data_IF_950966809312
#
_entry.id   IF_950966809312
#
_cell.length_a   1.000
_cell.length_b   1.000
_cell.length_c   1.000
_cell.angle_alpha   90.00
_cell.angle_beta   90.00
_cell.angle_gamma   90.00
#
_symmetry.space_group_name_H-M   'P 1'
#
loop_
_entity.id
_entity.type
_entity.pdbx_description
1 polymer ?
#
# COMPACT_ATOMS: atom_id res chain seq x y z
N UNK A 1 19.77 23.25 -4.31
CA UNK A 1 19.73 22.00 -3.44
C UNK A 1 18.24 21.00 -4.09
N UNK A 2 19.21 19.68 -4.61
CA UNK A 2 17.82 18.89 -4.87
C UNK A 2 17.66 17.41 -4.24
N UNK A 3 15.94 17.49 -3.64
CA UNK A 3 16.12 16.92 -2.57
C UNK A 3 15.73 15.66 -3.56
N UNK A 4 16.04 14.14 -2.83
CA UNK A 4 16.21 13.00 -3.92
C UNK A 4 15.65 11.84 -2.57
N UNK A 5 14.76 10.89 -3.43
CA UNK A 5 14.44 9.78 -2.59
C UNK A 5 16.15 9.03 -2.54
N UNK A 6 16.22 8.13 -1.68
CA UNK A 6 16.81 7.17 -1.44
C UNK A 6 16.92 5.90 -0.70
N UNK A 7 17.03 4.92 -1.91
CA UNK A 7 16.47 3.64 -1.21
C UNK A 7 17.84 2.94 -0.86
N UNK A 8 18.29 2.35 0.30
CA UNK A 8 19.50 1.78 0.76
C UNK A 8 19.71 0.31 0.40
N UNK A 9 18.32 -0.14 0.21
CA UNK A 9 18.27 -1.80 0.07
C UNK A 9 17.39 -1.90 -1.43
N UNK A 10 18.22 -2.19 -2.40
CA UNK A 10 17.87 -2.75 -3.45
C UNK A 10 16.44 -3.71 -3.13
N UNK A 11 16.61 -4.85 -2.36
CA UNK A 11 15.80 -5.54 -2.28
C UNK A 11 14.41 -5.14 -2.24
N UNK A 12 14.45 -4.08 -0.93
CA UNK A 12 13.49 -2.98 -0.86
C UNK A 12 12.49 -2.47 -1.73
N UNK A 13 13.36 -1.99 -2.26
CA UNK A 13 13.30 -1.12 -3.80
C UNK A 13 12.40 -1.85 -4.90
N UNK A 14 12.91 -3.26 -5.11
CA UNK A 14 12.26 -3.67 -6.55
C UNK A 14 11.03 -4.59 -5.60
N UNK A 15 11.11 -5.12 -3.97
CA UNK A 15 9.71 -5.58 -3.40
C UNK A 15 8.53 -4.45 -3.85
N UNK A 16 9.05 -2.72 -3.58
CA UNK A 16 7.70 -1.75 -3.47
C UNK A 16 7.69 -1.74 -5.01
N UNK A 17 8.48 -1.34 -5.56
CA UNK A 17 8.38 -1.04 -6.91
C UNK A 17 7.27 -2.62 -7.63
N UNK A 18 8.13 -3.88 -7.33
CA UNK A 18 6.55 -4.75 -8.31
C UNK A 18 5.40 -4.94 -7.93
N UNK A 19 5.20 -4.47 -6.39
CA UNK A 19 3.97 -4.60 -5.55
C UNK A 19 3.07 -3.18 -6.08
N UNK A 20 3.29 -2.20 -6.05
CA UNK A 20 3.16 -1.23 -6.62
C UNK A 20 2.95 -1.36 -7.83
N UNK A 21 3.56 -1.91 -9.10
CA UNK A 21 3.22 -2.58 -10.21
C UNK A 21 2.55 -3.46 -10.37
N UNK A 22 2.19 -4.70 -9.43
CA UNK A 22 1.38 -5.51 -9.34
C UNK A 22 0.16 -5.08 -9.49
N UNK A 23 -0.21 -3.87 -8.03
CA UNK A 23 -1.23 -3.15 -7.74
C UNK A 23 -1.92 -2.20 -8.79
N UNK A 24 -1.57 -1.75 -9.42
CA UNK A 24 -1.50 -1.18 -11.00
C UNK A 24 -2.30 -2.20 -11.87
N UNK A 25 -1.81 -3.10 -12.27
CA UNK A 25 -2.16 -4.18 -12.90
C UNK A 25 -3.50 -4.73 -12.18
N UNK A 26 -3.64 -4.86 -11.48
CA UNK A 26 -4.90 -5.51 -10.89
C UNK A 26 -6.18 -4.67 -11.06
N UNK A 27 -5.86 -3.14 -10.40
CA UNK A 27 -6.60 -1.95 -10.33
C UNK A 27 -6.97 -1.58 -11.78
N UNK A 28 -6.02 -1.77 -12.81
CA UNK A 28 -6.21 -1.80 -14.44
C UNK A 28 -7.49 -2.61 -15.10
N UNK A 29 -7.02 -4.15 -14.21
CA UNK A 29 -7.91 -5.08 -14.89
C UNK A 29 -9.24 -4.86 -14.18
N UNK A 30 -9.27 -4.67 -12.53
CA UNK A 30 -10.95 -4.66 -12.24
C UNK A 30 -11.83 -3.07 -12.68
N UNK A 31 -11.01 -2.12 -13.49
CA UNK A 31 -11.78 -1.37 -14.15
C UNK A 31 -11.86 -1.50 -15.28
N UNK A 32 -11.31 -2.25 -16.13
CA UNK A 32 -11.75 -2.89 -17.28
C UNK A 32 -13.23 -3.81 -17.48
N UNK A 33 -13.06 -4.49 -16.00
CA UNK A 33 -14.33 -5.72 -16.03
C UNK A 33 -15.35 -5.50 -15.73
N UNK A 34 -15.68 -4.36 -14.33
CA UNK A 34 -16.26 -3.88 -13.47
C UNK A 34 -16.86 -2.81 -13.72
N UNK A 35 -16.40 -1.70 -14.38
CA UNK A 35 -16.55 -0.48 -14.79
C UNK A 35 -16.56 0.43 -13.41
N UNK A 36 -15.72 0.32 -12.07
CA UNK A 36 -15.59 0.41 -10.79
C UNK A 36 -14.95 1.95 -11.10
N UNK A 37 -15.52 3.06 -10.71
CA UNK A 37 -14.80 4.67 -10.67
C UNK A 37 -14.07 4.34 -9.02
N UNK A 38 -14.29 3.52 -8.33
CA UNK A 38 -13.02 3.86 -7.24
C UNK A 38 -12.03 3.09 -7.50
N UNK A 39 -12.35 2.19 -9.06
CA UNK A 39 -11.11 0.87 -9.44
C UNK A 39 -10.10 2.18 -10.53
N UNK A 40 -10.18 3.25 -11.07
CA UNK A 40 -10.20 3.90 -11.42
C UNK A 40 -9.27 5.23 -10.76
N UNK A 41 -9.70 5.39 -9.58
CA UNK A 41 -8.98 6.36 -8.67
C UNK A 41 -7.97 5.93 -8.24
N UNK A 42 -8.32 4.38 -8.07
CA UNK A 42 -7.24 3.38 -6.72
C UNK A 42 -5.94 3.36 -8.17
N UNK A 43 -6.37 3.09 -9.75
CA UNK A 43 -5.16 2.87 -10.43
C UNK A 43 -4.62 4.48 -10.22
N UNK A 44 -4.93 5.13 -10.69
CA UNK A 44 -4.22 6.77 -10.92
C UNK A 44 -3.22 7.01 -9.86
N UNK A 45 -3.54 6.52 -8.47
CA UNK A 45 -2.77 6.86 -7.25
C UNK A 45 -1.97 5.74 -7.22
N UNK A 46 -1.86 4.57 -7.78
CA UNK A 46 -1.08 3.64 -7.53
C UNK A 46 -0.09 3.90 -8.54
N UNK A 47 -0.47 4.39 -9.80
CA UNK A 47 0.35 4.69 -10.79
C UNK A 47 1.33 5.94 -10.69
N UNK A 48 0.51 6.73 -10.47
CA UNK A 48 1.56 8.15 -9.62
C UNK A 48 2.71 7.78 -8.15
N UNK A 49 2.32 7.23 -7.46
CA UNK A 49 3.12 6.64 -6.12
C UNK A 49 4.29 5.65 -7.13
N UNK A 50 3.66 4.75 -8.29
CA UNK A 50 5.06 3.88 -8.62
C UNK A 50 6.02 5.00 -9.50
N UNK A 51 4.95 5.57 -10.25
CA UNK A 51 6.46 6.68 -11.27
C UNK A 51 6.86 7.69 -9.78
N UNK A 52 6.77 8.18 -9.01
CA UNK A 52 7.20 8.77 -7.77
C UNK A 52 8.57 8.04 -7.34
N UNK A 53 8.58 6.51 -7.43
CA UNK A 53 9.31 5.35 -6.52
C UNK A 53 10.17 5.56 -7.64
N UNK A 54 9.98 5.40 -8.96
CA UNK A 54 10.97 4.81 -9.90
C UNK A 54 12.05 6.07 -10.17
N UNK A 55 11.07 7.03 -10.18
CA UNK A 55 12.17 9.10 -10.60
C UNK A 55 12.58 9.17 -8.78
N UNK A 56 12.62 8.39 -8.11
CA UNK A 56 12.93 9.05 -6.67
C UNK A 56 12.98 10.19 -6.22
N UNK A 57 11.45 10.28 -6.75
CA UNK A 57 11.05 12.36 -6.28
C UNK A 57 10.97 12.04 -4.73
N UNK A 58 11.28 13.49 -4.27
CA UNK A 58 11.33 13.73 -2.43
C UNK A 58 10.05 13.36 -1.93
N UNK A 59 8.88 13.27 -2.90
CA UNK A 59 7.46 13.12 -2.43
C UNK A 59 7.23 11.44 -2.23
N UNK A 60 8.58 10.37 -2.82
CA UNK A 60 8.02 9.44 -2.85
C UNK A 60 8.17 8.70 -1.41
N UNK A 61 8.71 8.68 -1.02
CA UNK A 61 8.60 8.26 1.02
C UNK A 61 7.20 8.60 1.48
N UNK A 62 6.83 10.08 1.53
CA UNK A 62 5.44 10.69 1.81
C UNK A 62 4.18 9.71 0.96
N UNK A 63 4.16 9.58 -0.20
CA UNK A 63 3.23 8.82 -0.29
C UNK A 63 3.47 7.52 -0.45
N UNK A 64 4.18 6.56 -0.35
CA UNK A 64 4.63 5.15 0.11
C UNK A 64 4.08 4.96 1.31
N UNK A 65 4.45 6.41 2.83
CA UNK A 65 3.76 5.81 4.62
C UNK A 65 2.40 6.12 3.56
N UNK A 66 1.65 6.52 2.94
CA UNK A 66 -0.11 6.84 3.06
C UNK A 66 -0.43 5.69 2.25
N UNK A 67 0.27 5.19 1.13
CA UNK A 67 -0.07 3.75 0.57
C UNK A 67 -0.40 2.92 1.75
N UNK A 68 0.55 2.64 2.43
CA UNK A 68 1.14 1.27 3.16
C UNK A 68 0.01 1.58 4.25
N UNK A 69 -0.37 3.25 5.17
CA UNK A 69 -0.91 3.35 6.06
C UNK A 69 -2.14 2.86 5.79
N UNK A 70 -3.07 3.47 4.55
CA UNK A 70 -4.01 3.09 3.99
C UNK A 70 -4.35 1.84 3.65
N UNK A 71 -3.44 1.27 2.73
CA UNK A 71 -3.83 -0.05 1.85
C UNK A 71 -3.49 -1.35 2.80
N UNK A 72 -2.71 -1.11 3.40
CA UNK A 72 -1.99 -2.47 4.12
C UNK A 72 -2.70 -2.20 5.85
N UNK A 73 -2.57 -0.77 6.78
CA UNK A 73 -3.23 -0.97 7.68
C UNK A 73 -4.92 -0.48 8.40
N UNK A 74 -4.89 0.80 7.92
CA UNK A 74 -6.50 1.24 7.89
C UNK A 74 -7.57 0.15 7.21
N UNK A 75 -7.24 -0.30 5.95
CA UNK A 75 -7.90 -1.11 5.02
C UNK A 75 -8.46 -2.59 5.99
N UNK A 76 -7.20 -3.18 6.24
CA UNK A 76 -7.46 -4.15 7.08
C UNK A 76 -7.85 -4.43 8.29
N UNK A 77 -7.67 -3.31 9.01
CA UNK A 77 -8.42 -2.86 10.44
C UNK A 77 -9.81 -2.29 10.41
N UNK A 78 -10.25 -1.69 9.48
CA UNK A 78 -11.38 -1.18 9.43
C UNK A 78 -12.39 -2.89 8.67
N UNK A 79 -12.23 -3.15 7.72
CA UNK A 79 -12.66 -4.53 7.61
C UNK A 79 -12.96 -5.74 8.48
N UNK A 80 -11.66 -5.62 9.10
CA UNK A 80 -11.79 -6.43 10.28
C UNK A 80 -12.58 -5.70 11.44
N UNK A 81 -13.20 -4.89 11.99
CA UNK A 81 -13.88 -4.09 12.82
C UNK A 81 -15.29 -4.13 11.76
N UNK A 82 -15.69 -4.16 10.59
CA UNK A 82 -16.93 -4.06 9.68
C UNK A 82 -17.51 -5.62 10.06
N UNK A 83 -16.92 -6.30 9.89
CA UNK A 83 -17.01 -8.05 9.83
C UNK A 83 -17.50 -8.13 11.14
N UNK A 84 -16.42 -8.00 12.18
CA UNK A 84 -16.59 -8.37 13.51
C UNK A 84 -18.23 -7.54 14.46
N UNK A 85 -18.67 -6.38 13.40
CA UNK A 85 -19.94 -5.63 14.09
C UNK A 85 -21.15 -6.64 13.37
N UNK A 86 -20.81 -6.52 12.18
CA UNK A 86 -21.70 -7.93 11.54
C UNK A 86 -21.98 -8.94 12.04
N UNK A 87 -20.93 -9.82 12.22
CA UNK A 87 -21.42 -10.64 12.84
C UNK A 87 -22.06 -11.10 14.29
N UNK A 88 -21.34 -10.18 15.27
CA UNK A 88 -22.06 -9.87 16.41
C UNK A 88 -23.54 -9.31 16.35
N UNK A 89 -23.88 -8.64 15.25
CA UNK A 89 -25.18 -8.31 14.96
C UNK A 89 -25.98 -9.41 14.28
N UNK A 90 -25.33 -10.76 13.65
CA UNK A 90 -25.82 -11.86 13.07
C UNK A 90 -25.52 -13.48 13.84
N UNK A 91 -25.02 -12.83 15.05
CA UNK A 91 -25.08 -14.23 16.42
C UNK A 91 -23.84 -14.80 15.96
N UNK A 92 -23.06 -14.38 15.01
CA UNK A 92 -21.85 -15.58 14.42
C UNK A 92 -21.95 -16.50 13.01
N UNK A 93 -23.60 -16.18 12.87
CA UNK A 93 -23.67 -17.36 11.59
C UNK A 93 -22.96 -17.54 10.86
N UNK A 94 -22.21 -16.20 10.36
CA UNK A 94 -21.37 -16.50 8.78
C UNK A 94 -20.08 -16.10 9.36
N UNK A 95 -19.66 -16.69 10.40
CA UNK A 95 -17.88 -17.00 11.07
C UNK A 95 -17.17 -17.21 10.31
N UNK A 96 -16.18 -16.26 9.31
CA UNK A 96 -14.90 -17.58 8.56
C UNK A 96 -13.62 -17.05 9.12
N UNK A 97 -13.31 -17.95 9.81
CA UNK A 97 -11.48 -17.85 9.98
C UNK A 97 -10.66 -17.41 8.74
N UNK A 98 -10.40 -17.89 8.00
CA UNK A 98 -9.91 -17.53 6.58
C UNK A 98 -10.28 -16.05 6.34
N UNK A 99 -11.34 -15.26 6.42
CA UNK A 99 -11.42 -14.19 6.29
C UNK A 99 -10.75 -13.05 7.66
N UNK A 100 -10.47 -13.15 8.51
CA UNK A 100 -9.70 -13.04 10.17
C UNK A 100 -8.40 -13.18 9.88
N UNK A 101 -7.72 -14.49 9.20
CA UNK A 101 -6.27 -14.54 9.63
C UNK A 101 -6.18 -14.21 8.42
N UNK A 102 -6.86 -14.10 7.04
CA UNK A 102 -6.45 -13.09 5.95
C UNK A 102 -5.78 -11.38 6.19
N UNK A 103 -7.12 -11.13 6.58
CA UNK A 103 -6.79 -9.82 7.12
C UNK A 103 -5.80 -9.58 8.08
N UNK A 104 -5.94 -10.32 9.47
CA UNK A 104 -4.36 -9.85 10.11
C UNK A 104 -3.13 -9.92 9.65
N UNK A 105 -2.72 -11.29 8.89
CA UNK A 105 -1.98 -11.12 8.42
C UNK A 105 -1.35 -10.16 7.32
N UNK A 106 -2.39 -9.73 6.77
CA UNK A 106 -2.23 -8.38 6.16
C UNK A 106 -2.17 -7.23 6.44
N UNK A 107 -2.26 -7.28 7.93
CA UNK A 107 -2.24 -6.14 8.53
C UNK A 107 -0.74 -6.17 9.04
N UNK A 108 0.03 -7.32 9.59
CA UNK A 108 0.97 -7.48 9.78
C UNK A 108 1.99 -7.65 9.22
N UNK A 109 1.82 -7.92 7.71
CA UNK A 109 2.63 -7.09 6.19
C UNK A 109 3.26 -5.92 6.59
N UNK A 110 1.80 -5.36 6.31
CA UNK A 110 1.69 -3.84 6.74
C UNK A 110 2.42 -2.81 7.32
N UNK A 111 2.30 -3.27 8.65
CA UNK A 111 3.32 -3.00 9.99
C UNK A 111 4.68 -3.19 9.39
N UNK A 112 4.98 -4.25 8.77
CA UNK A 112 7.08 -5.19 8.75
C UNK A 112 7.31 -3.96 7.55
N UNK A 113 6.36 -3.94 6.00
CA UNK A 113 6.30 -3.19 5.57
C UNK A 113 6.66 -1.69 5.77
N UNK A 114 6.40 -1.01 6.49
CA UNK A 114 6.33 0.46 6.90
C UNK A 114 7.38 0.49 7.90
N UNK A 115 7.57 -0.38 8.92
CA UNK A 115 8.95 -0.28 9.61
C UNK A 115 10.03 -0.30 8.59
N UNK A 116 10.31 -1.06 7.87
CA UNK A 116 11.41 -1.16 6.97
C UNK A 116 11.20 -0.05 6.08
N UNK A 117 10.17 0.70 5.28
CA UNK A 117 10.28 1.84 4.52
C UNK A 117 10.75 3.10 5.57
N UNK A 118 10.67 3.15 6.60
CA UNK A 118 11.14 4.19 7.73
C UNK A 118 12.03 4.09 8.02
N UNK A 119 12.94 2.62 8.05
CA UNK A 119 13.98 2.29 8.17
C UNK A 119 15.30 2.73 7.09
N UNK A 120 15.09 2.27 5.74
CA UNK A 120 15.41 2.17 4.59
C UNK A 120 15.61 2.93 3.58
N UNK A 121 14.39 3.88 3.62
CA UNK A 121 14.27 5.08 2.63
C UNK A 121 13.96 6.78 3.21
N UNK A 122 15.36 7.03 3.19
CA UNK A 122 15.71 8.41 3.13
C UNK A 122 15.82 9.88 2.51
N UNK A 123 15.14 10.70 2.58
CA UNK A 123 15.16 11.66 1.70
C UNK A 123 16.37 12.47 1.78
N UNK A 124 16.96 12.56 0.87
CA UNK A 124 18.81 13.59 0.97
C UNK A 124 19.02 14.51 0.53
N UNK A 125 19.26 15.73 0.56
CA UNK A 125 20.00 16.59 -0.03
C UNK A 125 21.11 16.21 -0.98
N UNK A 126 21.50 16.67 -1.94
CA UNK A 126 22.19 16.65 -2.58
C UNK A 126 22.40 17.81 -3.33
N UNK A 127 23.92 18.69 -2.83
CA UNK A 127 23.98 19.50 -3.31
C UNK A 127 24.49 19.54 -4.99
N UNK A 128 23.74 20.40 -6.32
CA UNK A 128 24.12 20.20 -7.36
C UNK A 128 25.55 21.31 -7.47
N UNK A 129 25.97 19.60 -8.18
CA UNK A 129 26.97 20.25 -8.75
C UNK A 129 27.37 20.87 -10.26
#
# INVERSE_FOLDING_TARGET
MIEKTVFHNAVVYWLLVVGLASGVVLSGYALVTGVNLLAGFRLVWLAAILFLVVTKHKYALTNLKWWLGIGFIAGPAFSLAGRLLHETLDGFSSFSVEFYLNKALLLVVGLILFSFVRSTVTVERIEAN
#
